data_IF_915174196032
#
_entry.id   IF_915174196032
#
_cell.length_a   1.000
_cell.length_b   1.000
_cell.length_c   1.000
_cell.angle_alpha   90.00
_cell.angle_beta   90.00
_cell.angle_gamma   90.00
#
_symmetry.space_group_name_H-M   'P 1'
#
loop_
_entity.id
_entity.type
_entity.pdbx_description
1 polymer ?
#
# COMPACT_ATOMS: atom_id res chain seq x y z
N UNK A 1 -17.06 -5.42 35.76
CA UNK A 1 -16.21 -5.69 35.75
C UNK A 1 -16.32 -6.41 34.47
N UNK A 2 -16.74 -5.77 33.36
CA UNK A 2 -16.99 -6.03 31.88
C UNK A 2 -15.61 -6.82 31.38
N UNK A 3 -16.07 -7.84 30.80
CA UNK A 3 -15.61 -9.20 30.31
C UNK A 3 -15.41 -8.73 28.63
N UNK A 4 -14.62 -8.44 28.30
CA UNK A 4 -13.78 -8.26 26.77
C UNK A 4 -14.38 -9.05 26.25
N UNK A 5 -14.99 -9.51 25.34
CA UNK A 5 -15.71 -10.12 24.28
C UNK A 5 -14.56 -10.53 23.45
N UNK A 6 -13.66 -11.56 23.64
CA UNK A 6 -13.11 -12.29 22.87
C UNK A 6 -13.59 -12.19 21.48
N UNK A 7 -12.86 -11.46 20.63
CA UNK A 7 -13.13 -11.45 19.11
C UNK A 7 -12.62 -12.71 18.75
N UNK A 8 -13.72 -13.68 17.93
CA UNK A 8 -12.44 -14.82 17.27
C UNK A 8 -12.48 -14.49 16.18
N UNK A 9 -10.92 -14.61 15.68
CA UNK A 9 -10.29 -14.69 14.47
C UNK A 9 -10.78 -15.73 13.69
N UNK A 10 -11.80 -15.21 12.75
CA UNK A 10 -11.74 -15.84 11.48
C UNK A 10 -10.65 -17.10 10.96
N UNK A 11 -11.02 -17.97 10.93
CA UNK A 11 -10.05 -19.20 10.46
C UNK A 11 -10.30 -19.06 9.04
N UNK A 12 -9.27 -18.49 7.95
CA UNK A 12 -9.00 -18.28 6.81
C UNK A 12 -8.57 -20.24 6.50
N UNK A 13 -9.21 -20.49 5.23
CA UNK A 13 -8.76 -21.61 4.46
C UNK A 13 -7.38 -21.97 3.58
N UNK A 14 -7.07 -22.53 3.11
CA UNK A 14 -5.94 -22.56 2.65
C UNK A 14 -5.95 -22.00 1.60
N UNK A 15 -7.06 -22.02 0.88
CA UNK A 15 -7.51 -21.30 -0.51
C UNK A 15 -7.64 -19.90 -0.67
N UNK A 16 -7.94 -19.46 0.86
CA UNK A 16 -8.26 -18.01 1.18
C UNK A 16 -7.03 -17.32 1.05
N UNK A 17 -5.91 -17.74 1.89
CA UNK A 17 -4.55 -17.51 2.44
C UNK A 17 -4.28 -17.53 1.24
N UNK A 18 -3.63 -18.32 -0.17
CA UNK A 18 -3.28 -18.25 -1.39
C UNK A 18 -3.80 -17.37 -2.15
N UNK A 19 -5.19 -16.97 -2.09
CA UNK A 19 -5.84 -16.00 -2.67
C UNK A 19 -5.10 -14.56 -2.48
N UNK A 20 -5.41 -14.62 -1.04
CA UNK A 20 -4.69 -13.20 -0.68
C UNK A 20 -2.97 -13.02 -0.89
N UNK A 21 -2.12 -14.04 -0.98
CA UNK A 21 -0.82 -14.13 -1.26
C UNK A 21 -0.90 -13.51 -2.62
N UNK A 22 -1.73 -14.56 -3.58
CA UNK A 22 -1.52 -14.08 -4.73
C UNK A 22 -1.66 -12.83 -5.62
N UNK A 23 -3.26 -11.95 -5.05
CA UNK A 23 -3.06 -10.77 -5.18
C UNK A 23 -1.96 -9.99 -4.51
N UNK A 24 -1.35 -10.44 -3.26
CA UNK A 24 -0.29 -9.50 -2.78
C UNK A 24 1.48 -9.52 -3.59
N UNK A 25 1.48 -10.49 -3.92
CA UNK A 25 2.72 -11.02 -4.79
C UNK A 25 2.77 -10.06 -6.32
N UNK A 26 1.53 -10.23 -6.92
CA UNK A 26 0.88 -9.14 -8.37
C UNK A 26 1.53 -7.60 -7.84
N UNK A 27 0.85 -7.27 -6.35
CA UNK A 27 1.22 -5.70 -6.36
C UNK A 27 2.52 -5.88 -6.10
N UNK A 28 3.17 -6.79 -5.45
CA UNK A 28 5.12 -6.82 -5.42
C UNK A 28 5.68 -6.68 -6.90
N UNK A 29 5.21 -7.79 -7.72
CA UNK A 29 5.46 -7.58 -9.01
C UNK A 29 5.11 -6.32 -10.00
N UNK A 30 4.34 -5.94 -9.77
CA UNK A 30 3.69 -4.27 -10.48
C UNK A 30 5.08 -3.47 -9.85
N UNK A 31 5.37 -3.40 -8.64
CA UNK A 31 6.12 -1.95 -7.65
C UNK A 31 7.99 -2.34 -8.45
N UNK A 32 7.76 -3.87 -8.19
CA UNK A 32 8.95 -4.28 -8.73
C UNK A 32 9.26 -3.70 -9.96
N UNK A 33 8.63 -4.06 -11.41
CA UNK A 33 8.85 -3.89 -12.57
C UNK A 33 8.50 -2.31 -12.36
N UNK A 34 8.07 -1.38 -11.93
CA UNK A 34 7.89 -0.17 -11.66
C UNK A 34 9.57 0.76 -11.45
N UNK A 35 10.14 -0.15 -10.34
CA UNK A 35 11.36 0.48 -9.75
C UNK A 35 12.60 -0.05 -10.26
N UNK A 36 12.02 -1.30 -11.32
CA UNK A 36 13.33 -1.40 -12.35
C UNK A 36 13.47 -0.73 -13.44
N UNK A 37 12.40 -0.22 -13.77
CA UNK A 37 12.31 0.88 -15.15
C UNK A 37 11.80 2.33 -14.51
N UNK A 38 12.12 2.81 -13.80
CA UNK A 38 11.77 3.89 -12.99
C UNK A 38 12.47 5.23 -13.62
N UNK A 39 14.05 4.80 -13.49
CA UNK A 39 15.13 5.37 -13.99
C UNK A 39 15.11 5.92 -15.88
N UNK A 40 14.54 4.96 -16.67
CA UNK A 40 13.89 4.77 -17.98
C UNK A 40 13.32 5.96 -17.97
N UNK A 41 12.03 5.92 -17.50
CA UNK A 41 10.09 6.33 -17.37
C UNK A 41 11.22 7.96 -16.93
N UNK A 42 12.15 8.37 -16.03
CA UNK A 42 12.32 9.71 -15.87
C UNK A 42 12.91 10.40 -17.19
N UNK A 43 14.03 9.20 -17.69
CA UNK A 43 14.71 9.82 -18.85
C UNK A 43 13.75 10.16 -20.22
N UNK A 44 13.07 9.50 -20.54
CA UNK A 44 11.76 9.38 -21.26
C UNK A 44 11.18 10.65 -21.65
N UNK A 45 11.37 11.18 -20.06
CA UNK A 45 9.99 12.26 -20.01
C UNK A 45 10.61 13.63 -19.98
N UNK A 46 12.23 13.37 -20.38
CA UNK A 46 12.78 14.56 -20.67
C UNK A 46 14.05 14.98 -19.38
N UNK A 47 14.32 14.22 -18.10
CA UNK A 47 14.92 14.02 -17.06
C UNK A 47 16.55 14.11 -17.38
N UNK A 48 17.96 14.92 -17.29
CA UNK A 48 18.59 14.42 -17.16
C UNK A 48 19.56 13.55 -16.64
N UNK A 49 20.37 12.47 -16.71
CA UNK A 49 20.59 11.77 -15.67
C UNK A 49 21.53 12.11 -14.40
N UNK A 50 21.93 13.56 -14.46
CA UNK A 50 22.33 14.12 -13.05
C UNK A 50 21.15 14.30 -12.54
N UNK A 51 20.07 14.62 -12.88
CA UNK A 51 18.44 14.94 -12.07
C UNK A 51 18.07 13.69 -11.40
N UNK A 52 18.05 12.14 -12.29
CA UNK A 52 17.89 10.88 -11.52
C UNK A 52 17.55 11.15 -10.71
N UNK A 53 18.85 11.11 -9.52
CA UNK A 53 18.87 10.36 -8.07
C UNK A 53 18.08 11.52 -7.17
N UNK A 54 17.78 12.80 -7.16
CA UNK A 54 17.16 13.79 -6.57
C UNK A 54 15.38 13.21 -7.17
N UNK A 55 14.86 13.03 -8.49
CA UNK A 55 13.95 12.58 -8.67
C UNK A 55 13.68 11.17 -7.85
N UNK A 56 14.24 10.47 -7.27
CA UNK A 56 14.11 8.90 -6.45
C UNK A 56 13.93 9.78 -5.29
N UNK A 57 14.40 10.39 -4.39
CA UNK A 57 14.33 11.20 -3.34
C UNK A 57 12.48 11.07 -2.79
N UNK A 58 11.79 11.69 -4.20
CA UNK A 58 10.57 12.14 -3.97
C UNK A 58 10.04 11.25 -4.17
N UNK A 59 10.26 9.71 -3.85
CA UNK A 59 9.90 8.54 -3.49
C UNK A 59 8.93 8.34 -1.85
N UNK A 60 10.27 8.58 -1.77
CA UNK A 60 10.51 8.22 0.00
C UNK A 60 9.74 9.18 0.51
N UNK A 61 9.91 10.39 -0.30
CA UNK A 61 9.27 11.83 0.43
C UNK A 61 7.65 11.94 0.83
N UNK A 62 7.44 11.44 -0.39
CA UNK A 62 5.97 11.02 -0.55
C UNK A 62 5.67 10.04 0.59
N UNK A 63 6.05 8.79 0.55
CA UNK A 63 5.78 8.07 1.33
C UNK A 63 5.67 8.29 3.12
N UNK A 64 6.88 9.10 2.95
CA UNK A 64 7.17 9.90 5.12
C UNK A 64 5.92 10.56 5.17
N UNK A 65 5.14 11.30 4.39
CA UNK A 65 3.61 12.57 4.08
C UNK A 65 2.57 11.34 4.13
N UNK A 66 2.70 10.95 3.34
CA UNK A 66 0.99 10.23 3.01
C UNK A 66 1.10 8.86 4.29
N UNK A 67 2.43 8.05 4.65
CA UNK A 67 2.01 7.25 5.53
C UNK A 67 1.40 7.63 6.87
N UNK A 68 1.99 8.61 7.59
CA UNK A 68 1.26 9.19 8.41
C UNK A 68 -0.25 9.65 8.53
N UNK A 69 -0.59 10.30 7.80
CA UNK A 69 -1.85 10.68 7.26
C UNK A 69 -2.94 9.21 7.24
N UNK A 70 -2.66 9.14 6.51
CA UNK A 70 -3.43 7.11 5.90
C UNK A 70 -3.28 6.37 6.87
N UNK A 71 -2.62 6.85 8.11
CA UNK A 71 -2.49 6.06 9.11
C UNK A 71 -3.69 6.43 10.41
N UNK A 72 -3.26 7.50 10.55
CA UNK A 72 -3.94 8.14 11.10
C UNK A 72 -5.80 8.48 10.96
N UNK A 73 -5.94 8.48 9.48
CA UNK A 73 -6.93 8.36 9.18
C UNK A 73 -8.02 7.47 8.78
N UNK A 74 -7.34 6.55 8.51
CA UNK A 74 -7.82 4.54 8.94
C UNK A 74 -7.92 4.48 10.09
N UNK A 75 -7.33 4.69 11.17
CA UNK A 75 -8.02 4.49 12.58
C UNK A 75 -8.45 5.32 12.90
N UNK A 76 -9.63 6.46 13.19
CA UNK A 76 -10.49 6.80 12.90
C UNK A 76 -11.39 6.68 11.90
N UNK A 77 -11.65 5.82 10.62
CA UNK A 77 -12.87 5.79 9.98
C UNK A 77 -13.21 4.58 10.08
N UNK A 78 -14.48 3.77 10.48
CA UNK A 78 -15.22 2.95 10.43
C UNK A 78 -16.48 3.21 9.46
N UNK A 79 -16.29 3.03 8.45
CA UNK A 79 -17.38 3.38 7.30
C UNK A 79 -18.26 1.79 7.56
N UNK A 80 -19.56 1.61 8.45
CA UNK A 80 -19.63 0.50 8.39
C UNK A 80 -19.70 -0.49 7.60
N UNK A 81 -20.45 -0.70 6.37
CA UNK A 81 -19.98 -1.34 5.55
C UNK A 81 -18.92 -2.14 4.73
N UNK A 82 -17.63 -1.40 5.03
CA UNK A 82 -16.39 -1.02 4.61
C UNK A 82 -15.57 -1.20 5.46
N UNK A 83 -15.88 -1.11 6.70
CA UNK A 83 -14.69 -1.37 7.39
C UNK A 83 -13.60 -0.42 7.54
N UNK A 84 -12.14 -0.66 8.38
CA UNK A 84 -11.36 0.02 8.05
C UNK A 84 -10.33 -0.08 7.08
N UNK A 85 -10.20 -1.13 6.66
CA UNK A 85 -8.75 -1.13 5.65
C UNK A 85 -9.41 -1.05 4.10
N UNK A 86 -10.32 -1.48 3.69
CA UNK A 86 -10.97 -1.76 2.26
C UNK A 86 -11.34 -0.25 1.56
N UNK A 87 -12.06 0.78 2.06
CA UNK A 87 -11.90 1.95 1.50
C UNK A 87 -11.01 2.77 0.87
N UNK A 88 -9.60 2.04 1.97
CA UNK A 88 -7.79 2.72 1.07
C UNK A 88 -7.51 2.00 0.24
N UNK A 89 -7.81 0.99 0.15
CA UNK A 89 -7.55 0.02 -0.85
C UNK A 89 -8.56 0.48 -2.33
N UNK A 90 -9.60 0.43 -2.36
CA UNK A 90 -10.23 1.21 -3.71
C UNK A 90 -10.32 2.75 -3.74
N UNK A 91 -9.99 3.19 -2.86
CA UNK A 91 -9.62 4.85 -3.20
C UNK A 91 -7.88 4.92 -3.97
N UNK A 92 -7.58 4.22 -3.27
CA UNK A 92 -5.61 4.17 -3.94
C UNK A 92 -5.97 3.17 -5.62
#
# INVERSE_FOLDING_TARGET
>A
MVNPTKISKPSLSLAQIINMSVGFFGIQFAFGLQNANVSRIFQTLGAKIEEIPILWIAAPLTGLIVQPIIGHMSDRTWLGKWGRRRPYFMAG
#
